data_IF_552746375790
#
_entry.id   IF_552746375790
#
_cell.length_a   1.000
_cell.length_b   1.000
_cell.length_c   1.000
_cell.angle_alpha   90.00
_cell.angle_beta   90.00
_cell.angle_gamma   90.00
#
_symmetry.space_group_name_H-M   'P 1'
#
loop_
_entity.id
_entity.type
_entity.pdbx_description
1 polymer ?
#
# COMPACT_ATOMS: atom_id res chain seq x y z
N UNK A 1 -10.71 -4.52 18.67
CA UNK A 1 -9.95 -4.10 17.71
C UNK A 1 -9.35 -5.45 17.11
N UNK A 2 -8.91 -6.55 17.91
CA UNK A 2 -8.25 -7.78 16.98
C UNK A 2 -8.19 -7.86 15.37
N UNK A 3 -9.97 -7.90 14.97
CA UNK A 3 -10.35 -8.42 14.16
C UNK A 3 -10.02 -7.10 13.05
N UNK A 4 -10.49 -5.91 13.49
CA UNK A 4 -9.47 -4.69 12.69
C UNK A 4 -8.21 -5.07 12.06
N UNK A 5 -7.65 -5.09 12.79
CA UNK A 5 -5.55 -5.28 12.14
C UNK A 5 -5.75 -6.40 11.29
N UNK A 6 -5.89 -7.52 11.64
CA UNK A 6 -6.14 -8.33 10.77
C UNK A 6 -7.02 -8.28 9.16
N UNK A 7 -7.85 -7.60 9.10
CA UNK A 7 -8.78 -7.22 7.71
C UNK A 7 -7.65 -6.19 7.16
N UNK A 8 -7.09 -5.01 7.67
CA UNK A 8 -6.55 -4.40 7.22
C UNK A 8 -5.20 -5.08 7.09
N UNK A 9 -4.58 -5.71 7.70
CA UNK A 9 -3.16 -6.54 6.94
C UNK A 9 -3.58 -7.38 5.72
N UNK A 10 -4.61 -7.84 5.68
CA UNK A 10 -5.17 -8.72 5.07
C UNK A 10 -5.21 -7.73 3.29
N UNK A 11 -6.19 -7.12 3.56
CA UNK A 11 -5.96 -5.68 2.80
C UNK A 11 -4.64 -5.02 2.51
N UNK A 12 -3.82 -4.84 3.38
CA UNK A 12 -2.90 -4.50 2.85
C UNK A 12 -1.63 -5.25 1.79
N UNK A 13 -1.55 -6.94 2.47
CA UNK A 13 -0.59 -7.57 1.46
C UNK A 13 -1.54 -7.56 0.45
N UNK A 14 -2.37 -7.86 0.42
CA UNK A 14 -3.13 -7.94 -1.37
C UNK A 14 -2.30 -6.79 -2.28
N UNK A 15 -2.49 -5.15 -1.97
CA UNK A 15 -1.80 -4.07 -2.80
C UNK A 15 -0.04 -3.83 -2.46
N UNK A 16 0.13 -4.45 -1.19
CA UNK A 16 1.57 -4.40 -1.57
C UNK A 16 2.62 -5.19 -2.32
N UNK A 17 1.92 -6.26 -2.47
CA UNK A 17 2.77 -7.48 -3.49
C UNK A 17 3.00 -7.28 -4.48
N UNK A 18 1.05 -6.66 -5.62
CA UNK A 18 1.62 -5.67 -6.57
C UNK A 18 2.10 -4.26 -6.36
N UNK A 19 2.21 -3.63 -5.91
CA UNK A 19 3.06 -2.53 -5.17
C UNK A 19 4.55 -2.71 -5.88
N UNK A 20 5.00 -3.46 -5.22
CA UNK A 20 6.61 -4.41 -4.60
C UNK A 20 7.13 -4.33 -6.11
N UNK A 21 6.79 -5.31 -6.68
CA UNK A 21 6.84 -5.49 -7.99
C UNK A 21 6.73 -4.33 -9.22
N UNK A 22 6.03 -3.69 -9.21
CA UNK A 22 5.94 -2.28 -9.81
C UNK A 22 7.16 -1.47 -9.63
N UNK A 23 7.79 -0.94 -8.14
CA UNK A 23 8.67 0.01 -7.28
C UNK A 23 9.44 -1.19 -7.85
N UNK A 24 9.75 -2.42 -8.04
CA UNK A 24 11.01 -2.75 -8.28
C UNK A 24 11.50 -2.45 -9.77
N UNK A 25 10.15 -2.51 -10.83
CA UNK A 25 10.85 -2.44 -12.50
C UNK A 25 11.19 -0.94 -12.84
N UNK A 26 10.29 -0.05 -11.46
CA UNK A 26 10.62 1.24 -11.84
C UNK A 26 12.12 1.47 -11.19
N UNK A 27 12.34 1.32 -10.22
CA UNK A 27 13.43 1.20 -9.64
C UNK A 27 14.50 0.69 -10.87
N UNK A 28 14.65 -0.34 -11.17
CA UNK A 28 15.51 -1.07 -12.37
C UNK A 28 15.59 -0.25 -14.05
N UNK A 29 14.36 0.66 -14.22
CA UNK A 29 14.20 1.14 -15.47
C UNK A 29 15.46 2.60 -14.88
N UNK A 30 15.04 3.28 -13.88
CA UNK A 30 15.94 4.17 -13.60
C UNK A 30 17.23 4.11 -13.11
N UNK A 31 17.66 2.63 -13.06
CA UNK A 31 19.07 2.28 -13.09
C UNK A 31 19.72 2.58 -11.62
N UNK A 32 18.62 2.82 -10.55
CA UNK A 32 19.20 3.41 -9.08
C UNK A 32 18.60 2.06 -8.19
N UNK A 33 19.41 0.85 -8.07
CA UNK A 33 18.74 -0.46 -7.58
C UNK A 33 19.39 -0.03 -6.01
N UNK A 34 19.13 0.93 -5.44
CA UNK A 34 19.10 1.41 -4.07
C UNK A 34 17.79 1.32 -3.08
N UNK A 35 17.75 0.75 -1.72
CA UNK A 35 16.44 0.81 -0.71
C UNK A 35 15.91 2.38 -0.57
N UNK A 36 16.38 3.01 -1.18
CA UNK A 36 16.39 4.81 -0.80
C UNK A 36 15.27 5.04 -2.17
N UNK A 37 15.73 4.38 -2.99
CA UNK A 37 14.78 4.51 -4.58
C UNK A 37 13.60 3.76 -4.82
N UNK A 38 13.86 2.55 -3.66
CA UNK A 38 12.36 1.66 -4.13
C UNK A 38 11.62 1.86 -3.14
N UNK A 39 12.29 2.41 -1.51
CA UNK A 39 11.45 2.63 -1.13
C UNK A 39 10.48 4.47 -1.24
N UNK A 40 10.97 5.09 -2.15
CA UNK A 40 10.27 5.93 -2.62
C UNK A 40 9.47 5.77 -3.84
N UNK A 41 10.11 5.09 -4.76
CA UNK A 41 9.09 4.46 -5.68
C UNK A 41 8.00 3.75 -5.00
N UNK A 42 8.17 2.62 -4.55
CA UNK A 42 7.10 2.04 -3.66
C UNK A 42 6.27 2.84 -3.04
N UNK A 43 6.35 3.92 -2.04
CA UNK A 43 5.05 4.82 -2.01
C UNK A 43 4.44 5.65 -2.94
N UNK A 44 5.18 5.98 -3.74
CA UNK A 44 4.26 6.81 -5.18
C UNK A 44 3.51 5.60 -5.78
N UNK A 45 3.91 4.35 -5.94
CA UNK A 45 2.98 3.44 -6.43
C UNK A 45 1.57 2.51 -5.64
N UNK A 46 2.14 2.74 -4.28
CA UNK A 46 1.38 2.04 -3.03
C UNK A 46 0.11 3.13 -3.40
N UNK A 47 0.45 4.48 -3.44
CA UNK A 47 -0.85 5.06 -3.44
C UNK A 47 -1.78 5.56 -4.97
N UNK A 48 -0.79 5.00 -6.25
CA UNK A 48 -1.92 4.54 -6.99
C UNK A 48 -2.73 3.15 -7.04
N UNK A 49 -1.67 2.47 -6.72
CA UNK A 49 -2.36 1.08 -6.56
C UNK A 49 -3.69 1.10 -5.54
N UNK A 50 -3.15 1.65 -4.45
CA UNK A 50 -4.77 1.82 -3.49
C UNK A 50 -5.91 2.53 -4.24
N UNK A 51 -5.81 3.36 -5.04
CA UNK A 51 -6.68 4.07 -5.92
C UNK A 51 -7.46 3.10 -6.98
N UNK A 52 -6.83 2.51 -7.86
CA UNK A 52 -6.68 1.70 -9.02
C UNK A 52 -7.81 0.75 -8.38
N UNK A 53 -7.31 0.03 -7.56
CA UNK A 53 -7.59 -1.40 -6.70
C UNK A 53 -8.84 -1.28 -6.17
N UNK A 54 -9.09 -0.11 -5.55
CA UNK A 54 -10.11 -0.40 -4.29
C UNK A 54 -11.23 0.80 -4.64
N UNK A 55 -10.84 2.24 -5.86
CA UNK A 55 -12.21 2.69 -6.21
C UNK A 55 -12.16 2.64 -7.61
N UNK A 56 -11.55 1.93 -8.44
CA UNK A 56 -12.06 1.39 -9.59
C UNK A 56 -12.88 0.30 -9.60
N UNK A 57 -11.42 -0.83 -9.03
CA UNK A 57 -11.41 -2.90 -9.25
C UNK A 57 -12.51 -3.37 -8.24
N UNK A 58 -12.39 -2.87 -7.18
CA UNK A 58 -13.02 -3.69 -6.09
C UNK A 58 -13.88 -2.70 -5.42
N UNK A 59 -14.60 -1.98 -5.95
CA UNK A 59 -15.41 -0.94 -4.97
C UNK A 59 -16.09 -1.66 -4.01
N UNK A 60 -16.46 -2.94 -4.45
CA UNK A 60 -17.94 -3.70 -3.65
C UNK A 60 -17.19 -4.57 -2.10
N UNK A 61 -15.26 -4.27 -2.62
CA UNK A 61 -14.58 -4.92 -0.95
C UNK A 61 -14.84 -3.65 0.07
N UNK A 62 -14.76 -2.95 -0.22
CA UNK A 62 -15.26 -1.64 0.68
C UNK A 62 -16.24 -1.81 1.30
N UNK A 63 -17.65 -2.75 1.21
CA UNK A 63 -18.44 -3.03 2.23
C UNK A 63 -18.47 -3.85 2.92
N UNK A 64 -17.60 -5.12 2.28
CA UNK A 64 -17.13 -6.11 3.42
C UNK A 64 -16.31 -5.43 4.65
N UNK A 65 -15.18 -4.82 4.13
CA UNK A 65 -14.13 -3.98 5.09
C UNK A 65 -15.56 -2.79 6.20
N UNK A 66 -16.02 -1.96 5.32
CA UNK A 66 -17.29 -1.19 6.22
C UNK A 66 -17.89 -2.16 7.33
N UNK A 67 -18.31 -3.26 6.94
CA UNK A 67 -19.02 -3.90 7.77
C UNK A 67 -17.86 -4.49 9.19
N UNK A 68 -17.09 -4.47 8.68
CA UNK A 68 -16.03 -5.11 9.94
C UNK A 68 -15.24 -3.88 10.48
N UNK A 69 -15.52 -2.59 10.49
CA UNK A 69 -15.68 -1.75 10.91
C UNK A 69 -14.46 -0.33 10.56
N UNK A 70 -14.09 -0.71 9.18
CA UNK A 70 -12.73 -0.11 8.33
C UNK A 70 -13.33 0.92 7.19
N UNK A 71 -13.66 2.54 7.70
CA UNK A 71 -14.37 2.77 6.46
C UNK A 71 -13.41 3.09 5.40
N UNK A 72 -13.90 3.89 4.55
CA UNK A 72 -12.85 4.09 3.40
C UNK A 72 -11.24 5.17 3.73
N UNK A 73 -12.01 5.93 4.74
CA UNK A 73 -11.09 6.95 4.75
C UNK A 73 -10.19 6.58 6.13
N UNK A 74 -10.41 5.48 6.80
CA UNK A 74 -9.45 4.84 7.91
C UNK A 74 -8.66 3.70 6.90
N UNK A 75 -8.86 3.03 5.98
CA UNK A 75 -8.12 2.16 4.82
C UNK A 75 -7.38 2.90 4.45
N UNK A 76 -7.52 4.60 3.90
CA UNK A 76 -6.51 5.23 2.97
C UNK A 76 -5.66 6.43 4.16
N UNK A 77 -6.35 6.04 5.39
CA UNK A 77 -4.72 6.69 6.52
C UNK A 77 -3.92 5.73 7.32
N UNK A 78 -4.34 4.47 7.45
CA UNK A 78 -3.61 3.58 7.93
C UNK A 78 -2.66 2.81 6.55
N UNK A 79 -3.02 3.09 5.12
CA UNK A 79 -2.09 2.43 4.10
C UNK A 79 -0.99 3.93 3.99
N UNK A 80 -1.57 4.81 3.88
CA UNK A 80 -0.72 6.18 4.15
C UNK A 80 0.59 5.71 4.76
N UNK A 81 0.24 6.17 6.26
CA UNK A 81 1.02 5.70 7.07
C UNK A 81 1.56 4.55 7.52
N UNK A 82 1.34 3.59 7.22
CA UNK A 82 2.43 1.75 6.91
C UNK A 82 3.23 2.36 5.76
N UNK A 83 2.48 2.84 4.57
CA UNK A 83 3.46 3.08 3.84
C UNK A 83 4.53 4.23 3.55
N UNK A 84 4.45 5.42 4.29
CA UNK A 84 5.33 6.28 4.88
C UNK A 84 6.27 5.48 5.73
N UNK A 85 5.66 5.04 7.24
CA UNK A 85 6.80 3.88 7.68
C UNK A 85 8.07 3.27 6.67
N UNK A 86 7.46 2.83 6.10
CA UNK A 86 8.17 1.57 4.91
C UNK A 86 9.05 2.65 4.11
N UNK A 87 8.63 3.42 3.52
CA UNK A 87 9.40 4.42 2.87
C UNK A 87 10.64 5.06 3.28
N UNK A 88 10.45 5.15 4.78
CA UNK A 88 11.48 6.26 6.13
C UNK A 88 12.15 5.10 6.58
N UNK A 89 12.05 3.69 6.26
CA UNK A 89 12.78 2.41 7.31
C UNK A 89 14.16 2.14 5.83
N UNK A 90 13.07 2.19 4.76
CA UNK A 90 14.35 2.17 3.15
C UNK A 90 14.89 3.47 3.06
N UNK A 91 14.37 4.62 3.42
CA UNK A 91 15.46 5.64 3.09
C UNK A 91 16.37 5.81 4.25
N UNK A 92 16.46 4.71 5.59
CA UNK A 92 17.63 4.92 6.50
C UNK A 92 18.44 4.02 6.20
N UNK A 93 18.13 2.56 5.72
CA UNK A 93 19.12 1.25 5.33
C UNK A 93 19.76 1.68 4.50
#
# INVERSE_FOLDING_TARGET
>A
MRNQARAFLLFYKRIAFSALFFAFLLSLLTGSLSFAALGVSYFFIMIVFHYVMFEHIYKQQYFFYYHLGLSRKKLWILSMVLNAIIAIICLLI
#
